data_IF_042435258355
#
_entry.id   IF_042435258355
#
_cell.length_a   1.000
_cell.length_b   1.000
_cell.length_c   1.000
_cell.angle_alpha   90.00
_cell.angle_beta   90.00
_cell.angle_gamma   90.00
#
_symmetry.space_group_name_H-M   'P 1'
#
loop_
_entity.id
_entity.type
_entity.pdbx_description
1 polymer ?
#
# COMPACT_ATOMS: atom_id res chain seq x y z
N UNK A 1 -2.05 25.06 -12.51
CA UNK A 1 -1.35 26.31 -13.99
C UNK A 1 -0.57 26.92 -13.62
N UNK A 2 -0.07 27.99 -14.61
CA UNK A 2 0.28 29.05 -14.27
C UNK A 2 0.43 30.16 -13.62
N UNK A 3 -0.91 30.30 -13.17
CA UNK A 3 -1.20 31.48 -11.88
C UNK A 3 -1.21 30.58 -10.37
N UNK A 4 -1.37 29.61 -10.08
CA UNK A 4 -1.68 28.69 -9.16
C UNK A 4 -2.89 29.14 -8.34
N UNK A 5 -4.08 30.05 -8.97
CA UNK A 5 -5.14 30.55 -8.70
C UNK A 5 -6.30 29.23 -8.02
N UNK A 6 -6.47 29.39 -6.84
CA UNK A 6 -7.47 28.44 -6.44
C UNK A 6 -8.88 28.39 -7.61
N UNK A 7 -9.27 27.77 -7.96
CA UNK A 7 -10.64 27.39 -9.03
C UNK A 7 -11.65 26.61 -7.62
N UNK A 8 -10.76 26.07 -6.97
CA UNK A 8 -12.46 25.22 -6.26
C UNK A 8 -11.94 24.62 -4.91
N UNK A 9 -12.56 24.69 -3.64
CA UNK A 9 -12.28 24.00 -2.22
C UNK A 9 -13.76 22.96 -2.13
N UNK A 10 -13.42 21.90 -1.94
CA UNK A 10 -14.63 20.45 -2.07
C UNK A 10 -14.43 20.17 -0.25
N UNK A 11 -15.42 20.88 0.05
CA UNK A 11 -15.79 20.57 1.77
C UNK A 11 -15.85 19.23 1.65
N UNK A 12 -15.20 18.37 2.71
CA UNK A 12 -15.25 17.34 3.02
C UNK A 12 -15.49 16.71 4.52
N UNK A 13 -16.58 16.50 5.20
CA UNK A 13 -17.74 16.31 5.97
C UNK A 13 -17.08 15.45 7.09
N UNK A 14 -16.04 14.90 7.12
CA UNK A 14 -15.19 14.05 7.60
C UNK A 14 -13.41 13.96 7.84
N UNK A 15 -13.00 13.50 8.46
CA UNK A 15 -11.31 13.87 8.51
C UNK A 15 -10.69 12.81 7.50
N UNK A 16 -10.53 13.66 6.02
CA UNK A 16 -9.45 13.03 5.00
C UNK A 16 -8.23 12.28 5.64
N UNK A 17 -8.39 10.83 5.21
CA UNK A 17 -6.72 10.09 5.66
C UNK A 17 -6.67 9.12 4.41
N UNK A 18 -4.98 9.43 4.22
CA UNK A 18 -4.48 8.78 3.23
C UNK A 18 -4.65 10.07 1.82
N UNK A 19 -3.23 9.99 0.91
CA UNK A 19 -3.80 10.85 -0.20
C UNK A 19 -4.74 10.26 -1.07
N UNK A 20 -4.93 11.23 -2.31
CA UNK A 20 -6.02 11.32 -3.25
C UNK A 20 -5.53 10.46 -3.98
N UNK A 21 -6.57 9.45 -4.74
CA UNK A 21 -6.33 9.03 -5.97
C UNK A 21 -7.11 8.94 -6.97
N UNK A 22 -6.05 8.95 -7.88
CA UNK A 22 -6.73 9.99 -9.56
C UNK A 22 -6.91 8.78 -10.39
N UNK A 23 -7.90 8.78 -11.34
CA UNK A 23 -8.40 8.24 -12.59
C UNK A 23 -6.68 8.38 -13.39
N UNK A 24 -6.27 7.03 -14.07
CA UNK A 24 -5.34 7.23 -15.23
C UNK A 24 -5.73 8.29 -16.47
N UNK A 25 -6.87 8.69 -16.32
CA UNK A 25 -6.86 9.68 -17.23
C UNK A 25 -7.24 11.41 -16.93
N UNK A 26 -6.36 11.23 -15.37
CA UNK A 26 -6.74 12.41 -14.61
C UNK A 26 -7.86 12.98 -14.13
N UNK A 27 -9.07 12.86 -14.67
CA UNK A 27 -10.32 13.19 -14.60
C UNK A 27 -10.65 13.40 -13.41
N UNK A 28 -11.21 12.33 -12.96
CA UNK A 28 -11.78 12.18 -11.42
C UNK A 28 -10.52 11.84 -10.43
N UNK A 29 -11.19 12.72 -9.25
CA UNK A 29 -9.86 11.87 -7.96
C UNK A 29 -11.19 11.45 -6.89
N UNK A 30 -10.45 10.42 -5.94
CA UNK A 30 -10.86 9.58 -5.00
C UNK A 30 -10.45 10.06 -3.98
N UNK A 31 -11.49 10.64 -3.06
CA UNK A 31 -11.15 11.09 -1.72
C UNK A 31 -11.16 10.26 -0.57
N UNK A 32 -10.88 9.81 0.69
CA UNK A 32 -11.46 8.87 1.47
C UNK A 32 -11.56 9.48 3.32
N UNK A 33 -12.58 8.79 3.88
CA UNK A 33 -12.26 9.61 5.31
C UNK A 33 -12.00 8.51 5.82
N UNK A 34 -12.09 8.74 7.45
CA UNK A 34 -11.77 7.68 8.62
C UNK A 34 -12.68 7.33 8.69
N UNK A 35 -14.17 8.13 8.36
CA UNK A 35 -15.35 7.35 8.93
C UNK A 35 -15.91 6.47 8.05
N UNK A 36 -14.60 6.25 6.89
CA UNK A 36 -15.36 4.98 5.60
C UNK A 36 -16.14 5.70 4.51
N UNK A 37 -16.20 7.11 4.52
CA UNK A 37 -16.82 7.71 3.41
C UNK A 37 -15.36 7.76 1.92
N UNK A 38 -15.91 7.19 0.85
CA UNK A 38 -15.28 7.22 -0.71
C UNK A 38 -16.12 8.21 -1.46
N UNK A 39 -15.26 9.53 -1.51
CA UNK A 39 -16.04 10.51 -2.53
C UNK A 39 -15.12 10.53 -3.76
N UNK A 40 -15.93 10.47 -4.76
CA UNK A 40 -15.51 11.38 -6.36
C UNK A 40 -15.95 11.88 -6.71
N UNK A 41 -14.62 12.72 -7.14
CA UNK A 41 -14.62 14.69 -7.53
C UNK A 41 -14.71 14.30 -9.50
N UNK A 42 -15.06 15.05 -10.40
CA UNK A 42 -14.55 15.26 -11.07
C UNK A 42 -14.02 16.62 -11.05
N UNK A 43 -13.07 16.53 -11.26
CA UNK A 43 -12.08 17.85 -11.54
C UNK A 43 -11.96 18.51 -13.00
N UNK A 44 -12.86 18.51 -13.65
CA UNK A 44 -13.00 19.28 -15.02
C UNK A 44 -14.23 19.96 -15.04
N UNK A 45 -15.20 19.34 -14.55
CA UNK A 45 -16.70 20.26 -13.69
C UNK A 45 -16.54 20.80 -12.77
N UNK A 46 -15.21 20.14 -11.46
CA UNK A 46 -15.43 21.13 -10.39
C UNK A 46 -16.71 20.44 -9.18
N UNK A 47 -17.21 19.10 -9.18
CA UNK A 47 -18.54 18.58 -9.04
C UNK A 47 -17.93 17.62 -8.18
N UNK A 48 -18.39 17.05 -7.50
CA UNK A 48 -18.86 15.76 -6.82
C UNK A 48 -20.23 14.85 -7.16
N UNK A 49 -19.01 13.63 -8.24
CA UNK A 49 -20.05 13.01 -8.85
C UNK A 49 -20.90 11.71 -8.47
N UNK A 50 -20.10 11.41 -6.80
CA UNK A 50 -20.73 10.07 -6.01
C UNK A 50 -19.84 10.06 -4.81
N UNK A 51 -20.69 9.12 -4.16
CA UNK A 51 -20.04 9.21 -2.93
C UNK A 51 -20.50 7.89 -2.82
N UNK A 52 -20.07 7.06 -1.53
CA UNK A 52 -20.16 5.34 -1.10
C UNK A 52 -19.74 5.27 0.30
N UNK A 53 -20.60 4.68 1.36
CA UNK A 53 -19.80 4.50 2.67
C UNK A 53 -19.34 3.31 2.72
N UNK A 54 -17.80 2.83 2.46
CA UNK A 54 -17.18 1.51 2.36
C UNK A 54 -16.71 0.56 3.78
N UNK A 55 -17.10 1.69 4.39
CA UNK A 55 -16.79 1.25 5.86
C UNK A 55 -17.15 2.27 6.79
N UNK A 56 -16.75 1.69 8.48
CA UNK A 56 -17.20 2.19 9.25
C UNK A 56 -15.46 3.36 9.72
N UNK A 57 -14.92 2.62 9.71
CA UNK A 57 -13.41 3.29 9.90
C UNK A 57 -12.16 2.62 9.06
N UNK A 58 -12.08 3.51 8.22
CA UNK A 58 -11.17 3.55 7.06
C UNK A 58 -9.69 3.59 7.21
N UNK A 59 -8.77 3.30 6.82
CA UNK A 59 -7.11 3.67 6.66
C UNK A 59 -6.56 3.90 5.82
N UNK A 60 -6.81 3.47 4.47
CA UNK A 60 -6.71 4.36 3.30
C UNK A 60 -6.78 3.45 2.10
N UNK A 61 -6.64 3.83 0.27
CA UNK A 61 -7.26 3.14 -0.59
C UNK A 61 -6.26 3.47 -1.26
N UNK A 62 -6.51 2.27 -2.80
CA UNK A 62 -5.93 1.77 -3.83
C UNK A 62 -6.05 1.86 -4.79
N UNK A 63 -6.38 2.52 -5.94
CA UNK A 63 -6.82 2.18 -7.61
C UNK A 63 -5.68 1.18 -7.95
N UNK A 64 -6.60 0.06 -8.67
CA UNK A 64 -5.60 -0.41 -9.60
C UNK A 64 -5.12 0.22 -11.14
N UNK A 65 -4.37 -0.86 -11.30
CA UNK A 65 -3.60 0.36 -12.21
C UNK A 65 -4.23 0.42 -13.63
N UNK A 66 -5.28 -0.53 -14.12
CA UNK A 66 -6.07 -0.11 -15.09
C UNK A 66 -7.58 0.74 -14.41
N UNK A 67 -7.34 1.32 -13.48
CA UNK A 67 -8.37 2.55 -13.06
C UNK A 67 -9.60 1.78 -12.26
N UNK A 68 -9.87 0.32 -12.83
CA UNK A 68 -11.33 -0.05 -12.54
C UNK A 68 -11.48 -0.44 -11.09
N UNK A 69 -10.54 -0.70 -10.52
CA UNK A 69 -11.15 -1.16 -9.13
C UNK A 69 -10.73 0.11 -8.08
N UNK A 70 -10.73 0.46 -6.75
CA UNK A 70 -10.77 1.19 -6.26
C UNK A 70 -11.01 0.20 -4.70
N UNK A 71 -9.69 -0.56 -4.27
CA UNK A 71 -9.75 -1.13 -2.44
C UNK A 71 -9.70 -0.05 -1.51
N UNK A 72 -10.79 -0.08 -0.63
CA UNK A 72 -10.41 0.48 0.83
C UNK A 72 -10.32 -0.60 1.85
N UNK A 73 -9.47 -0.12 2.63
CA UNK A 73 -8.75 -0.82 3.82
C UNK A 73 -9.37 -0.47 4.94
N UNK A 74 -10.35 -0.93 5.74
CA UNK A 74 -10.77 -1.09 6.95
C UNK A 74 -10.17 -1.59 8.19
N UNK A 75 -10.18 -0.73 9.38
CA UNK A 75 -10.38 -1.46 10.33
C UNK A 75 -11.31 -1.72 11.08
N UNK A 76 -12.72 -1.30 10.21
CA UNK A 76 -13.79 -1.67 11.22
C UNK A 76 -14.69 -1.47 10.03
N UNK A 77 -15.52 -2.50 9.76
CA UNK A 77 -15.20 -4.04 9.94
C UNK A 77 -13.67 -4.09 9.09
N UNK A 78 -13.66 -5.20 9.63
CA UNK A 78 -12.12 -5.52 9.49
C UNK A 78 -12.22 -6.36 8.06
N UNK A 79 -11.96 -5.49 6.90
CA UNK A 79 -12.42 -6.09 5.88
C UNK A 79 -11.40 -5.65 4.41
N UNK A 80 -11.11 -5.78 3.69
CA UNK A 80 -10.72 -5.07 2.30
C UNK A 80 -11.85 -4.75 1.83
N UNK A 81 -12.49 -4.08 1.26
CA UNK A 81 -13.60 -3.57 0.57
C UNK A 81 -13.29 -2.80 -1.47
N UNK A 82 -13.53 -3.67 -2.43
CA UNK A 82 -13.51 -3.15 -3.39
C UNK A 82 -14.28 -2.62 -4.06
N UNK A 83 -14.44 -1.51 -4.81
CA UNK A 83 -15.60 -0.62 -5.75
C UNK A 83 -15.16 -0.87 -7.19
N UNK A 84 -16.39 -0.74 -7.79
CA UNK A 84 -16.13 -0.37 -8.76
C UNK A 84 -15.69 1.36 -9.64
N UNK A 85 -14.75 1.72 -9.80
CA UNK A 85 -14.35 3.13 -10.44
C UNK A 85 -15.73 3.59 -11.13
N UNK A 86 -15.93 3.26 -11.74
CA UNK A 86 -17.18 4.16 -12.80
C UNK A 86 -18.38 4.36 -11.33
N UNK A 87 -19.09 3.27 -11.32
CA UNK A 87 -19.93 3.16 -10.47
C UNK A 87 -20.03 3.78 -8.98
N UNK A 88 -19.15 3.40 -8.21
CA UNK A 88 -18.62 2.68 -6.60
C UNK A 88 -19.23 2.06 -5.85
N UNK A 89 -20.22 1.15 -6.77
CA UNK A 89 -21.04 0.30 -6.07
C UNK A 89 -19.86 -0.69 -5.92
N UNK A 90 -19.97 -1.64 -4.63
CA UNK A 90 -18.85 -2.27 -3.77
C UNK A 90 -18.78 -3.89 -4.86
N UNK A 91 -17.84 -4.57 -5.26
CA UNK A 91 -17.87 -5.70 -6.47
C UNK A 91 -17.63 -6.68 -5.76
N UNK A 92 -16.70 -6.70 -4.36
CA UNK A 92 -16.24 -7.23 -3.77
C UNK A 92 -16.02 -6.82 -2.06
N UNK A 93 -16.34 -7.92 -0.91
CA UNK A 93 -15.80 -7.54 0.17
C UNK A 93 -15.60 -8.79 1.03
N UNK A 94 -14.51 -8.55 1.35
CA UNK A 94 -13.27 -9.63 1.50
C UNK A 94 -13.07 -9.53 3.32
N UNK A 95 -13.66 -10.42 3.72
CA UNK A 95 -12.89 -10.52 5.85
C UNK A 95 -11.58 -10.77 5.51
N UNK A 96 -10.93 -9.88 6.23
CA UNK A 96 -10.03 -9.88 6.72
C UNK A 96 -9.30 -10.97 7.85
N UNK A 97 -8.96 -11.75 7.38
CA UNK A 97 -8.59 -13.16 8.71
C UNK A 97 -7.43 -13.43 8.24
N UNK A 98 -6.45 -13.96 9.21
CA UNK A 98 -5.14 -14.58 9.01
C UNK A 98 -5.56 -16.22 8.52
N UNK A 99 -4.25 -16.72 8.63
CA UNK A 99 -4.62 -18.01 7.98
C UNK A 99 -4.89 -18.90 9.26
N UNK A 100 -4.80 -18.63 10.63
CA UNK A 100 -5.08 -18.94 11.35
C UNK A 100 -6.45 -18.96 11.91
N UNK A 101 -7.17 -17.97 11.80
CA UNK A 101 -8.79 -17.44 11.42
C UNK A 101 -8.41 -16.04 12.28
N UNK A 102 -7.37 -15.73 12.60
CA UNK A 102 -7.34 -14.42 13.97
C UNK A 102 -7.94 -13.12 12.47
N UNK A 103 -8.86 -12.67 12.89
CA UNK A 103 -9.35 -11.52 12.76
C UNK A 103 -8.26 -10.22 12.65
N UNK A 104 -8.16 -9.31 11.43
CA UNK A 104 -7.27 -8.30 11.16
C UNK A 104 -7.91 -6.88 10.77
N UNK A 105 -7.32 -5.76 11.37
CA UNK A 105 -7.22 -4.67 10.46
C UNK A 105 -6.52 -4.87 9.40
N UNK A 106 -6.35 -3.70 8.35
CA UNK A 106 -5.63 -3.62 7.25
C UNK A 106 -5.09 -2.23 7.52
N UNK A 107 -3.78 -2.62 7.83
CA UNK A 107 -2.76 -1.46 8.27
C UNK A 107 -1.68 -0.29 6.72
N UNK A 108 -1.98 -0.94 5.80
CA UNK A 108 -1.89 0.01 4.61
C UNK A 108 -2.15 -1.17 3.48
N UNK A 109 -2.77 -0.59 2.13
CA UNK A 109 -3.26 -0.82 0.94
C UNK A 109 -2.17 0.43 0.01
N UNK A 110 -1.63 -0.44 -0.83
CA UNK A 110 -1.28 -0.02 -2.27
C UNK A 110 -1.40 -0.56 -3.44
N UNK A 111 -1.45 0.09 -4.39
CA UNK A 111 -1.07 -0.37 -5.57
C UNK A 111 0.67 -0.88 -6.14
N UNK A 112 0.17 -2.13 -6.75
CA UNK A 112 1.86 -2.76 -7.27
C UNK A 112 1.20 -3.37 -8.99
N UNK A 113 1.25 -2.06 -10.19
CA UNK A 113 1.32 -2.65 -11.15
C UNK A 113 1.30 -3.33 -12.08
N UNK A 114 3.24 -3.62 -11.90
CA UNK A 114 3.85 -4.54 -12.57
C UNK A 114 3.02 -5.95 -12.32
N UNK A 115 2.35 -6.37 -10.87
CA UNK A 115 1.94 -7.10 -10.59
C UNK A 115 0.61 -7.73 -10.67
N UNK A 116 -0.27 -6.35 -11.13
CA UNK A 116 -1.54 -6.32 -11.49
C UNK A 116 -2.29 -6.53 -9.95
N UNK A 117 -1.72 -6.19 -8.89
CA UNK A 117 -2.44 -6.57 -7.47
C UNK A 117 -2.31 -5.44 -6.54
N UNK A 118 -3.21 -5.76 -5.80
CA UNK A 118 -3.42 -4.84 -4.47
C UNK A 118 -2.52 -5.52 -3.68
N UNK A 119 -1.41 -4.99 -3.07
CA UNK A 119 -0.74 -5.61 -1.94
C UNK A 119 -1.01 -4.63 -0.33
N UNK A 120 -1.51 -5.41 0.66
CA UNK A 120 -2.09 -5.02 1.87
C UNK A 120 -1.57 -5.59 3.14
N UNK A 121 -0.87 -4.98 3.96
CA UNK A 121 -0.15 -5.73 5.33
C UNK A 121 -1.31 -6.00 6.21
N UNK A 122 -1.13 -6.91 7.04
CA UNK A 122 -2.11 -7.16 8.05
C UNK A 122 -1.65 -6.60 9.20
N UNK A 123 -2.35 -5.90 10.00
CA UNK A 123 -2.32 -4.82 11.31
C UNK A 123 -2.04 -5.68 12.61
N UNK A 124 -2.71 -7.00 12.55
CA UNK A 124 -2.96 -7.92 13.66
C UNK A 124 -2.63 -9.09 13.56
N UNK A 125 -2.13 -9.66 12.30
CA UNK A 125 -1.07 -10.40 12.43
C UNK A 125 0.08 -10.77 10.76
N UNK A 126 0.91 -11.55 11.65
CA UNK A 126 2.13 -11.33 10.59
C UNK A 126 1.60 -11.72 9.20
N UNK A 127 0.83 -11.75 8.50
CA UNK A 127 0.81 -11.64 6.95
C UNK A 127 0.58 -10.27 6.34
N UNK A 128 1.21 -10.84 4.93
CA UNK A 128 0.87 -9.70 4.17
C UNK A 128 0.17 -10.26 2.60
N UNK A 129 -0.99 -10.10 2.21
CA UNK A 129 -1.81 -10.65 1.43
C UNK A 129 -1.42 -9.60 0.08
N UNK A 130 -1.58 -10.47 -0.60
CA UNK A 130 -1.72 -9.85 -2.30
C UNK A 130 -2.82 -10.46 -3.05
N UNK A 131 -3.69 -9.51 -3.53
CA UNK A 131 -5.19 -9.20 -3.92
C UNK A 131 -5.30 -9.22 -5.54
N UNK A 132 -4.99 -10.06 -6.72
CA UNK A 132 -5.41 -10.01 -8.36
C UNK A 132 -6.14 -9.22 -8.18
N UNK A 133 -6.07 -8.18 -9.49
CA UNK A 133 -6.67 -7.11 -10.42
C UNK A 133 -6.58 -7.45 -11.47
N UNK A 134 -5.97 -8.93 -11.73
CA UNK A 134 -6.05 -9.84 -13.01
C UNK A 134 -7.17 -10.85 -12.98
N UNK A 135 -8.13 -11.25 -13.76
CA UNK A 135 -8.76 -11.92 -14.41
C UNK A 135 -8.23 -13.72 -14.13
N UNK A 136 -6.72 -13.64 -14.81
CA UNK A 136 -6.03 -14.49 -15.10
C UNK A 136 -5.06 -14.83 -14.24
N UNK A 137 -4.76 -14.17 -13.12
CA UNK A 137 -4.52 -14.42 -12.41
C UNK A 137 -4.35 -16.15 -11.24
N UNK A 138 -3.50 -16.05 -10.86
CA UNK A 138 -3.39 -17.71 -10.11
C UNK A 138 -3.20 -18.80 -10.72
N UNK A 139 -3.35 -20.30 -10.12
CA UNK A 139 -4.20 -19.80 -9.16
C UNK A 139 -2.91 -20.06 -7.82
N UNK A 140 -3.29 -19.34 -6.60
CA UNK A 140 -2.45 -19.11 -5.79
C UNK A 140 -3.23 -20.35 -4.20
N UNK A 141 -1.44 -20.74 -4.14
CA UNK A 141 -2.33 -21.99 -3.24
C UNK A 141 -2.24 -21.53 -1.35
N UNK A 142 -3.46 -22.19 -0.82
CA UNK A 142 -3.28 -21.38 0.67
C UNK A 142 -2.09 -22.32 1.63
N UNK A 143 -1.44 -22.83 1.22
CA UNK A 143 -0.89 -24.28 1.64
C UNK A 143 -0.79 -25.83 0.92
N UNK A 144 0.06 -26.03 1.39
CA UNK A 144 0.51 -27.78 0.51
C UNK A 144 0.30 -28.79 1.69
N UNK A 145 -0.25 -29.85 1.20
CA UNK A 145 -0.51 -31.15 3.01
C UNK A 145 0.60 -32.05 1.63
N UNK A 146 1.74 -32.38 2.60
CA UNK A 146 2.41 -33.16 1.81
C UNK A 146 1.86 -34.86 2.20
N UNK A 147 0.90 -35.69 0.77
CA UNK A 147 0.41 -36.53 0.32
C UNK A 147 1.86 -37.60 0.95
N UNK A 148 1.71 -38.47 1.69
CA UNK A 148 2.71 -39.95 1.52
C UNK A 148 2.05 -40.53 0.12
N UNK A 149 1.68 -40.18 -0.98
CA UNK A 149 1.53 -40.88 -2.43
C UNK A 149 2.97 -40.32 -2.97
N UNK A 150 3.72 -40.90 -3.43
CA UNK A 150 4.76 -40.33 -3.94
C UNK A 150 4.41 -39.62 -5.46
N UNK A 151 4.52 -38.31 -5.37
CA UNK A 151 4.24 -37.26 -6.24
C UNK A 151 2.52 -36.86 -6.35
N UNK A 152 2.00 -36.42 -5.53
CA UNK A 152 0.67 -36.14 -5.25
C UNK A 152 0.96 -34.86 -4.32
N UNK A 153 0.46 -33.91 -5.09
CA UNK A 153 0.74 -32.58 -3.88
C UNK A 153 -0.94 -32.46 -4.23
N UNK A 154 -0.84 -32.38 -2.39
CA UNK A 154 -2.40 -31.73 -2.31
C UNK A 154 -2.61 -30.32 -2.08
N UNK A 155 -2.81 -29.56 -2.87
CA UNK A 155 -3.01 -28.31 -2.30
C UNK A 155 -4.57 -27.70 -1.75
N UNK A 156 -4.85 -26.99 -0.41
CA UNK A 156 -5.77 -26.62 0.31
C UNK A 156 -6.15 -24.94 -0.17
N UNK A 157 -7.43 -24.85 -0.94
CA UNK A 157 -7.92 -23.08 -1.25
C UNK A 157 -7.04 -22.63 -1.93
N UNK A 158 -6.64 -23.62 -3.30
CA UNK A 158 -6.55 -22.50 -4.02
C UNK A 158 -7.27 -21.41 -4.69
N UNK A 159 -6.92 -20.04 -4.88
CA UNK A 159 -7.67 -19.29 -5.36
C UNK A 159 -7.15 -18.66 -6.81
N UNK A 160 -8.15 -18.39 -7.56
CA UNK A 160 -7.84 -18.02 -8.88
C UNK A 160 -8.49 -16.89 -9.51
N UNK A 161 -7.99 -16.15 -10.47
CA UNK A 161 -8.77 -14.78 -11.05
C UNK A 161 -8.41 -13.79 -10.73
N UNK A 162 -10.18 -13.06 -10.33
CA UNK A 162 -10.10 -11.98 -10.15
C UNK A 162 -10.36 -11.61 -8.94
N UNK A 163 -9.26 -10.55 -8.27
CA UNK A 163 -9.50 -10.98 -6.61
C UNK A 163 -9.04 -12.31 -5.81
N UNK A 164 -8.26 -12.69 -6.64
CA UNK A 164 -7.69 -14.01 -6.14
C UNK A 164 -6.73 -13.34 -5.24
N UNK A 165 -6.74 -14.00 -3.80
CA UNK A 165 -5.94 -13.75 -2.47
C UNK A 165 -4.98 -14.78 -2.55
N UNK A 166 -3.52 -14.04 -2.55
CA UNK A 166 -2.22 -14.77 -1.86
C UNK A 166 -1.81 -14.34 -0.76
N UNK A 167 -1.35 -15.31 0.27
CA UNK A 167 -0.86 -15.11 1.17
C UNK A 167 0.36 -14.88 1.41
N UNK A 168 1.41 -14.16 1.92
CA UNK A 168 2.67 -14.03 2.63
C UNK A 168 3.24 -13.81 3.92
N UNK A 169 3.40 -14.68 4.77
CA UNK A 169 3.84 -14.93 5.91
C UNK A 169 4.98 -14.14 6.17
N UNK A 170 4.93 -13.39 7.56
CA UNK A 170 5.84 -12.40 7.57
C UNK A 170 6.63 -12.58 9.48
N UNK A 171 7.60 -12.47 9.46
CA UNK A 171 7.75 -12.74 11.28
C UNK A 171 6.82 -11.45 12.17
N UNK A 172 6.55 -10.33 12.01
CA UNK A 172 5.73 -9.82 12.52
C UNK A 172 4.94 -8.88 12.09
N UNK A 173 3.81 -8.15 12.24
CA UNK A 173 2.58 -7.52 11.59
C UNK A 173 3.22 -6.16 11.15
N UNK A 174 3.27 -5.63 9.93
CA UNK A 174 3.67 -4.38 9.45
C UNK A 174 2.23 -3.49 9.34
N UNK A 175 2.77 -2.69 9.85
CA UNK A 175 2.19 -1.03 10.07
C UNK A 175 1.96 0.10 8.75
N UNK A 176 3.42 -0.25 8.41
CA UNK A 176 3.48 1.01 6.71
C UNK A 176 4.58 0.03 5.97
N UNK A 177 4.38 0.56 4.58
CA UNK A 177 5.42 -0.26 3.64
C UNK A 177 5.71 0.73 2.54
N UNK A 178 6.70 0.11 1.66
CA UNK A 178 6.81 0.85 0.27
C UNK A 178 7.09 -0.60 -0.64
N UNK A 179 7.64 -0.26 -1.64
CA UNK A 179 7.93 -1.08 -2.66
C UNK A 179 9.35 -0.68 -3.60
N UNK A 180 10.15 -1.59 -4.08
CA UNK A 180 11.15 -1.00 -5.05
C UNK A 180 10.22 -0.45 -6.48
N UNK A 181 11.00 -0.10 -7.18
CA UNK A 181 10.97 0.23 -8.35
C UNK A 181 10.59 -0.83 -9.32
N UNK A 182 10.74 -2.10 -8.98
CA UNK A 182 9.68 -3.19 -9.79
C UNK A 182 9.02 -3.75 -9.12
N UNK A 183 8.12 -3.47 -8.13
CA UNK A 183 7.61 -4.23 -7.15
C UNK A 183 7.86 -5.89 -7.02
N UNK A 184 9.00 -5.93 -6.75
CA UNK A 184 9.73 -7.41 -6.54
C UNK A 184 10.31 -7.29 -4.67
N UNK A 185 10.58 -6.22 -4.40
CA UNK A 185 10.62 -5.96 -2.69
C UNK A 185 9.21 -5.36 -2.49
N UNK A 186 9.05 -5.91 -0.98
CA UNK A 186 8.34 -4.58 0.07
C UNK A 186 9.16 -3.98 0.89
N UNK A 187 9.65 -3.09 1.45
CA UNK A 187 10.02 -2.34 2.80
C UNK A 187 8.87 -2.23 3.40
N UNK A 188 8.82 -3.01 4.40
CA UNK A 188 8.20 -2.98 5.74
C UNK A 188 8.48 -2.35 7.28
N UNK A 189 7.57 -1.66 7.68
CA UNK A 189 8.22 -1.83 9.46
C UNK A 189 6.93 -2.02 9.72
N UNK A 190 7.30 -2.45 11.07
CA UNK A 190 6.40 -2.82 12.50
C UNK A 190 5.99 -1.17 13.15
N UNK A 191 4.80 -1.47 13.71
CA UNK A 191 4.87 -0.34 14.48
C UNK A 191 5.29 0.39 15.87
N UNK A 192 6.19 -0.39 16.45
CA UNK A 192 7.46 -0.23 17.53
C UNK A 192 8.32 0.43 16.64
N UNK A 193 8.69 0.60 15.26
CA UNK A 193 9.07 1.37 14.04
C UNK A 193 11.03 0.91 15.04
N UNK A 194 11.12 -0.17 14.70
CA UNK A 194 12.66 -0.60 15.91
C UNK A 194 13.43 -0.40 14.49
N UNK A 195 13.04 -1.38 13.59
CA UNK A 195 13.45 -1.59 12.01
C UNK A 195 12.86 -1.85 11.18
N UNK A 196 13.46 -1.74 10.01
CA UNK A 196 12.57 -1.97 8.78
C UNK A 196 12.84 -3.23 8.33
N UNK A 197 12.14 -4.38 7.25
CA UNK A 197 12.56 -5.36 6.85
C UNK A 197 12.21 -5.25 5.41
N UNK A 198 12.71 -6.40 4.42
CA UNK A 198 12.65 -6.66 2.75
C UNK A 198 12.13 -7.60 2.90
N UNK A 199 10.89 -7.48 2.23
CA UNK A 199 10.62 -9.09 1.99
C UNK A 199 10.32 -9.26 0.69
N UNK A 200 10.70 -10.29 -0.52
CA UNK A 200 10.63 -10.28 -1.55
C UNK A 200 9.11 -10.87 -2.03
N UNK A 201 8.45 -10.14 -3.02
CA UNK A 201 7.21 -10.51 -3.12
C UNK A 201 7.16 -11.92 -4.26
N UNK A 202 8.19 -12.25 -4.30
CA UNK A 202 7.64 -13.81 -5.60
C UNK A 202 7.91 -14.77 -4.83
N UNK A 203 8.97 -14.99 -3.99
CA UNK A 203 9.41 -15.89 -2.99
C UNK A 203 8.35 -15.88 -1.35
N UNK A 204 8.05 -14.76 -0.86
CA UNK A 204 7.70 -14.51 0.24
C UNK A 204 8.72 -14.66 1.51
N UNK A 205 9.87 -14.57 0.80
CA UNK A 205 11.21 -14.57 1.99
C UNK A 205 11.50 -13.44 1.95
N UNK A 206 11.99 -13.43 3.50
CA UNK A 206 13.02 -11.77 4.26
C UNK A 206 14.24 -11.88 2.95
N UNK A 207 14.36 -10.75 2.82
CA UNK A 207 15.44 -10.46 2.20
C UNK A 207 16.79 -9.61 3.26
N UNK A 208 16.20 -8.78 3.91
CA UNK A 208 17.10 -8.18 4.34
C UNK A 208 16.29 -7.49 5.48
N UNK A 209 17.33 -7.02 6.52
CA UNK A 209 16.68 -6.54 7.92
C UNK A 209 17.56 -5.05 7.84
N UNK A 210 16.63 -3.66 7.93
CA UNK A 210 17.24 -2.78 8.15
C UNK A 210 17.03 -1.85 9.37
N UNK A 211 18.72 -1.24 9.83
CA UNK A 211 18.64 -0.61 11.07
C UNK A 211 17.82 1.08 10.84
N UNK A 212 16.71 0.91 11.18
CA UNK A 212 15.92 2.03 10.87
C UNK A 212 15.12 2.15 12.47
N UNK A 213 15.74 3.52 12.95
CA UNK A 213 15.16 3.84 14.06
C UNK A 213 13.93 5.05 13.93
N UNK A 214 13.11 5.44 14.96
CA UNK A 214 12.24 6.23 15.01
C UNK A 214 11.09 6.31 14.31
N UNK A 215 10.52 4.84 13.71
CA UNK A 215 9.18 4.23 12.74
C UNK A 215 9.54 5.04 12.01
N UNK A 216 10.17 4.77 10.32
CA UNK A 216 10.32 5.03 9.40
C UNK A 216 8.94 5.48 8.71
N UNK A 217 8.36 6.51 8.10
CA UNK A 217 7.51 6.26 7.22
C UNK A 217 7.44 5.97 5.30
N UNK A 218 7.95 4.50 5.87
CA UNK A 218 7.72 3.75 4.41
C UNK A 218 7.09 4.50 3.01
N UNK A 219 5.80 4.83 3.41
CA UNK A 219 4.76 4.87 2.51
C UNK A 219 4.89 6.13 1.81
N UNK A 220 5.30 7.08 2.30
CA UNK A 220 5.61 8.41 2.17
C UNK A 220 7.00 8.21 1.72
N UNK A 221 7.99 7.27 1.40
CA UNK A 221 9.01 7.31 0.92
C UNK A 221 9.18 7.92 -0.74
N UNK A 222 10.82 7.73 -0.80
CA UNK A 222 10.56 8.23 -2.53
C UNK A 222 12.11 7.53 -2.65
N UNK A 223 11.85 7.06 -4.04
CA UNK A 223 13.63 6.15 -4.83
C UNK A 223 13.96 6.90 -5.81
N UNK A 224 15.33 7.16 -6.15
CA UNK A 224 15.99 7.69 -7.84
C UNK A 224 17.16 6.48 -7.43
N UNK A 225 18.03 7.30 -8.71
CA UNK A 225 19.11 7.00 -9.24
C UNK A 225 20.30 7.89 -8.32
N UNK A 226 21.56 7.06 -7.40
CA UNK A 226 22.61 7.73 -6.82
C UNK A 226 23.61 7.11 -7.59
N UNK A 227 24.54 7.57 -8.63
CA UNK A 227 25.94 7.29 -8.73
C UNK A 227 25.42 5.37 -9.53
N UNK A 228 24.99 5.50 -10.13
CA UNK A 228 24.23 3.85 -10.65
C UNK A 228 23.60 2.38 -10.00
N UNK A 229 23.17 3.15 -8.47
CA UNK A 229 22.44 2.33 -7.67
C UNK A 229 21.03 3.40 -6.80
N UNK A 230 20.28 2.14 -7.19
CA UNK A 230 18.98 2.51 -6.78
C UNK A 230 18.86 2.72 -4.90
N UNK A 231 18.45 3.87 -4.80
CA UNK A 231 18.41 4.85 -3.49
C UNK A 231 17.21 4.66 -2.72
N UNK A 232 16.91 4.49 -1.53
CA UNK A 232 15.29 5.08 -1.20
C UNK A 232 15.85 5.82 -0.08
N UNK A 233 15.12 6.96 -0.09
CA UNK A 233 15.26 7.89 1.03
C UNK A 233 13.50 7.68 1.79
N UNK A 234 13.30 7.58 3.34
CA UNK A 234 12.07 7.96 4.30
C UNK A 234 12.45 9.05 5.25
N UNK A 235 11.30 9.60 5.64
CA UNK A 235 11.44 10.50 6.92
C UNK A 235 10.92 9.65 8.00
N UNK A 236 10.97 9.38 8.98
CA UNK A 236 10.83 9.30 10.62
C UNK A 236 9.50 9.96 11.69
N UNK A 237 9.24 9.00 11.80
CA UNK A 237 7.97 9.79 12.79
C UNK A 237 8.27 9.74 14.08
N UNK A 238 8.84 9.66 14.68
CA UNK A 238 9.41 9.79 15.80
C UNK A 238 11.03 10.60 16.02
N UNK A 239 11.76 10.70 14.85
CA UNK A 239 12.83 11.09 14.91
C UNK A 239 13.11 12.44 13.78
N UNK A 240 13.44 13.22 14.34
CA UNK A 240 14.29 14.60 13.27
C UNK A 240 14.87 14.17 12.14
N UNK A 241 15.23 12.96 11.66
CA UNK A 241 15.64 12.06 10.20
C UNK A 241 15.29 11.68 9.17
N UNK A 242 16.05 11.95 8.45
CA UNK A 242 16.18 11.50 6.60
C UNK A 242 16.92 10.13 6.87
N UNK A 243 16.29 9.25 6.29
CA UNK A 243 17.55 7.77 6.23
C UNK A 243 17.47 7.51 4.79
N UNK A 244 18.53 7.36 3.90
CA UNK A 244 18.98 7.06 2.81
C UNK A 244 19.80 5.72 2.78
N UNK A 245 18.97 4.53 1.89
CA UNK A 245 19.23 3.33 1.86
C UNK A 245 19.42 3.04 0.54
N UNK A 246 20.68 2.21 0.26
CA UNK A 246 21.34 1.28 -1.09
C UNK A 246 20.33 0.61 -1.44
N UNK A 247 19.20 0.29 -2.32
CA UNK A 247 18.68 -0.65 -2.72
C UNK A 247 19.42 -1.55 -3.12
N UNK A 248 20.18 -2.33 -3.76
CA UNK A 248 21.48 -2.90 -4.14
C UNK A 248 21.66 -3.85 -2.92
N UNK A 249 22.29 -3.50 -2.20
CA UNK A 249 22.40 -4.25 -0.57
C UNK A 249 21.81 -3.95 0.61
N UNK A 250 21.00 -3.41 0.38
CA UNK A 250 20.23 -2.91 1.87
C UNK A 250 20.65 -1.87 2.67
N UNK A 251 22.05 -1.22 2.63
CA UNK A 251 22.94 -0.81 3.32
C UNK A 251 22.85 0.84 3.56
N UNK A 252 22.55 1.34 4.62
CA UNK A 252 22.18 3.06 5.01
C UNK A 252 23.46 3.31 4.71
N UNK A 253 23.60 4.09 3.70
CA UNK A 253 23.91 5.24 3.21
C UNK A 253 24.16 6.47 3.76
N UNK A 254 23.37 7.00 4.61
CA UNK A 254 23.33 8.06 5.34
C UNK A 254 21.88 8.56 6.11
N UNK A 255 22.43 8.94 6.71
CA UNK A 255 21.50 9.84 7.60
C UNK A 255 21.09 11.24 8.00
N UNK A 256 20.22 11.96 7.85
CA UNK A 256 20.25 13.26 7.17
C UNK A 256 19.43 13.96 8.89
N UNK A 257 20.20 14.63 9.45
CA UNK A 257 18.97 15.25 10.91
C UNK A 257 18.77 16.52 10.13
N UNK A 258 17.09 16.59 10.35
CA UNK A 258 16.06 17.55 10.08
C UNK A 258 15.78 18.36 11.26
N UNK A 259 14.77 19.39 11.46
CA UNK A 259 14.50 19.90 12.48
C UNK A 259 13.81 19.95 13.46
N UNK A 260 12.92 18.38 12.96
CA UNK A 260 12.07 17.37 13.89
C UNK A 260 11.73 16.23 13.10
N UNK A 261 10.58 15.69 13.33
CA UNK A 261 9.86 14.74 12.84
C UNK A 261 9.16 14.91 11.71
N UNK A 262 9.55 13.90 10.45
CA UNK A 262 8.90 14.51 8.83
C UNK A 262 7.76 13.63 8.72
N UNK A 263 6.91 13.54 7.89
CA UNK A 263 5.80 12.98 7.97
C UNK A 263 5.96 12.56 5.67
N UNK A 264 6.33 13.08 4.96
CA UNK A 264 6.13 13.22 3.72
C UNK A 264 7.63 13.62 3.27
N UNK A 265 7.68 12.49 1.99
CA UNK A 265 9.11 13.04 1.40
C UNK A 265 8.45 13.49 -0.11
N UNK A 266 8.95 14.19 -0.75
CA UNK A 266 8.39 14.33 -1.98
C UNK A 266 9.19 14.60 -3.25
N UNK A 267 9.59 14.30 -4.57
CA UNK A 267 10.28 14.64 -5.41
C UNK A 267 9.78 14.77 -6.99
N UNK A 268 9.93 15.11 -7.63
CA UNK A 268 9.07 15.24 -9.16
C UNK A 268 10.88 14.83 -10.53
N UNK A 269 10.29 13.92 -11.28
CA UNK A 269 11.38 13.34 -12.32
C UNK A 269 12.53 14.62 -12.91
N UNK A 270 11.79 15.75 -13.38
CA UNK A 270 12.83 17.03 -13.73
C UNK A 270 13.23 17.57 -12.80
N UNK A 271 13.37 17.17 -11.32
CA UNK A 271 13.73 18.55 -9.88
C UNK A 271 14.84 17.88 -9.38
N UNK A 272 16.14 18.06 -9.41
CA UNK A 272 17.07 17.64 -8.46
C UNK A 272 17.15 17.88 -6.97
N UNK A 273 15.67 18.20 -6.85
CA UNK A 273 15.49 18.61 -5.55
C UNK A 273 14.86 17.02 -4.76
N UNK A 274 14.75 16.87 -3.65
CA UNK A 274 13.86 16.32 -2.41
C UNK A 274 13.41 17.24 -1.43
N UNK A 275 11.96 17.37 -1.40
CA UNK A 275 11.07 18.15 -0.04
C UNK A 275 10.93 17.23 0.72
N UNK A 276 11.54 17.81 2.23
CA UNK A 276 10.89 17.23 3.38
C UNK A 276 10.12 18.20 4.15
N UNK A 277 8.86 18.06 4.83
CA UNK A 277 8.17 18.30 5.65
C UNK A 277 8.60 18.90 6.67
#
# INVERSE_FOLDING_TARGET
GDSFEVLDRFPTPYAVHGGPKFSPDGRYVFVMSRDGWVEKYDIWSLKEVGRVRAGLNSRNIAMSHDGKWLAVANYLPQTLTILDTATLEPVKVIEVKAKDGTPSRVSAVYQAPDRKSFILALKDAPEIWEVATDPDAGPYEDGYVHSYEKGAKESFGAQAGLFARRRIPVEEPLDDFFFDQGYKNLIGTNREGTKGVVINLVSGGKVAELPLPGMPHLGSGITWDRNGHKVLATPHLNEGVLSVIDMSDWSLVKQIKTDGPGFFLRSHETSPYVWAD
#
